data_IF_109477756418
#
_entry.id   IF_109477756418
#
_cell.length_a   1.000
_cell.length_b   1.000
_cell.length_c   1.000
_cell.angle_alpha   90.00
_cell.angle_beta   90.00
_cell.angle_gamma   90.00
#
_symmetry.space_group_name_H-M   'P 1'
#
loop_
_entity.id
_entity.type
_entity.pdbx_description
1 polymer ?
#
# COMPACT_ATOMS: atom_id res chain seq x y z
N UNK A 1 -20.34 0.93 16.57
CA UNK A 1 -20.93 0.28 15.69
C UNK A 1 -19.56 -0.82 14.97
N UNK A 2 -19.70 -1.76 14.44
CA UNK A 2 -19.12 -2.20 13.74
C UNK A 2 -18.84 -1.97 12.14
N UNK A 3 -17.54 -2.01 11.69
CA UNK A 3 -17.35 -0.89 10.48
C UNK A 3 -17.35 -2.16 9.54
N UNK A 4 -17.48 -1.65 8.34
CA UNK A 4 -17.80 -2.10 6.69
C UNK A 4 -17.11 -3.26 6.60
N UNK A 5 -15.90 -3.39 6.89
CA UNK A 5 -14.95 -4.85 7.10
C UNK A 5 -15.54 -6.32 7.49
N UNK A 6 -16.35 -6.30 8.52
CA UNK A 6 -16.74 -7.21 9.72
C UNK A 6 -17.77 -7.85 8.69
N UNK A 7 -18.81 -7.45 7.82
CA UNK A 7 -19.41 -8.45 6.67
C UNK A 7 -19.41 -8.68 5.40
N UNK A 8 -18.02 -7.90 5.23
CA UNK A 8 -17.50 -8.04 3.93
C UNK A 8 -17.17 -9.79 3.16
N UNK A 9 -17.41 -10.10 2.52
CA UNK A 9 -17.25 -11.53 1.93
C UNK A 9 -16.10 -11.61 1.20
N UNK A 10 -16.11 -10.40 -0.50
CA UNK A 10 -15.29 -10.20 -1.26
C UNK A 10 -13.85 -10.00 -0.64
N UNK A 11 -12.35 -10.88 -1.45
CA UNK A 11 -11.83 -10.37 -0.74
C UNK A 11 -11.08 -8.93 -1.79
N UNK A 12 -11.63 -8.45 -2.91
CA UNK A 12 -11.67 -7.25 -3.30
C UNK A 12 -12.26 -6.08 -2.88
N UNK A 13 -13.62 -6.64 -1.69
CA UNK A 13 -14.01 -5.24 -1.29
C UNK A 13 -12.97 -5.09 -0.07
N UNK A 14 -12.86 -6.50 0.75
CA UNK A 14 -12.11 -6.30 1.90
C UNK A 14 -10.93 -4.99 1.64
N UNK A 15 -10.16 -5.56 0.55
CA UNK A 15 -8.92 -4.73 0.03
C UNK A 15 -9.31 -2.72 -0.25
N UNK A 16 -10.54 -2.91 -0.58
CA UNK A 16 -10.60 -1.62 -1.22
C UNK A 16 -11.29 -0.80 -0.05
N UNK A 17 -12.13 -1.42 1.32
CA UNK A 17 -12.31 -0.88 2.63
C UNK A 17 -10.87 -0.37 3.08
N UNK A 18 -10.64 -1.37 3.39
CA UNK A 18 -8.73 -1.04 3.98
C UNK A 18 -7.95 -0.24 3.36
N UNK A 19 -7.52 -0.18 2.35
CA UNK A 19 -7.14 1.12 1.05
C UNK A 19 -7.78 2.26 1.83
N UNK A 20 -8.50 2.43 1.53
CA UNK A 20 -9.61 4.02 1.69
C UNK A 20 -9.49 4.13 3.16
N UNK A 21 -9.80 2.84 4.39
CA UNK A 21 -9.80 3.47 5.89
C UNK A 21 -8.34 4.30 5.98
N UNK A 22 -7.22 3.75 5.64
CA UNK A 22 -5.77 3.80 5.54
C UNK A 22 -5.43 5.27 5.30
N UNK A 23 -5.70 5.68 4.00
CA UNK A 23 -5.53 6.27 3.39
C UNK A 23 -6.35 8.17 4.31
N UNK A 24 -7.69 7.68 4.25
CA UNK A 24 -8.62 8.53 5.31
C UNK A 24 -8.45 8.91 6.74
N UNK A 25 -7.94 7.40 7.39
CA UNK A 25 -6.87 8.50 8.62
C UNK A 25 -5.48 8.90 8.34
N UNK A 26 -4.71 8.60 7.49
CA UNK A 26 -3.51 9.11 6.92
C UNK A 26 -3.94 10.62 6.62
N UNK A 27 -4.49 11.07 6.03
CA UNK A 27 -5.45 12.42 5.84
C UNK A 27 -5.52 13.28 7.08
N UNK A 28 -6.15 12.33 7.76
CA UNK A 28 -7.08 13.36 9.14
C UNK A 28 -5.98 13.19 10.05
N UNK A 29 -4.75 11.99 10.31
CA UNK A 29 -3.43 12.71 11.08
C UNK A 29 -2.52 13.48 10.31
N UNK A 30 -2.49 13.82 9.34
CA UNK A 30 -1.50 14.66 8.53
C UNK A 30 -2.22 16.40 9.10
N UNK A 31 -3.34 16.07 8.82
CA UNK A 31 -4.13 17.42 9.06
C UNK A 31 -4.05 17.80 10.42
N UNK A 32 -4.17 16.79 11.77
CA UNK A 32 -4.15 16.73 12.67
C UNK A 32 -2.66 17.80 13.13
N UNK A 33 -1.61 16.84 12.40
CA UNK A 33 -0.22 17.35 13.37
C UNK A 33 0.15 18.81 12.33
N UNK A 34 -0.50 19.45 11.51
CA UNK A 34 -0.50 21.00 10.70
C UNK A 34 0.30 20.64 10.13
N UNK A 35 0.29 19.56 9.41
CA UNK A 35 1.24 19.53 8.15
C UNK A 35 1.06 20.38 6.98
N UNK A 36 1.40 20.62 6.00
CA UNK A 36 0.65 21.23 4.90
C UNK A 36 1.64 20.40 3.59
N UNK A 37 0.56 19.94 2.66
CA UNK A 37 1.22 19.56 1.46
C UNK A 37 2.38 20.36 0.97
N UNK A 38 2.33 21.62 1.11
CA UNK A 38 3.13 22.54 0.16
C UNK A 38 4.92 22.10 0.76
N UNK A 39 4.84 22.17 2.19
CA UNK A 39 5.74 22.05 2.88
C UNK A 39 6.59 20.20 3.19
N UNK A 40 5.86 19.57 2.06
CA UNK A 40 6.43 17.55 2.91
C UNK A 40 6.77 17.58 1.41
N UNK A 41 7.36 16.22 1.53
CA UNK A 41 7.56 14.91 0.53
C UNK A 41 7.02 13.52 1.11
N UNK A 42 6.30 12.46 0.47
CA UNK A 42 6.75 11.81 0.61
C UNK A 42 7.15 10.94 0.21
N UNK A 43 7.64 10.06 1.26
CA UNK A 43 8.76 9.23 0.81
C UNK A 43 7.77 7.97 1.02
N UNK A 44 8.54 6.63 -0.08
CA UNK A 44 7.88 5.61 -0.53
C UNK A 44 8.70 4.26 -0.38
N UNK A 45 9.08 3.07 -0.12
CA UNK A 45 9.84 2.07 0.19
C UNK A 45 9.52 1.53 -1.31
N UNK A 46 9.18 1.94 -2.10
CA UNK A 46 8.66 1.13 -3.69
C UNK A 46 9.77 0.87 -3.94
N UNK A 47 9.51 -0.36 -4.17
CA UNK A 47 10.95 -1.25 -5.15
C UNK A 47 11.09 -1.33 -6.61
N UNK A 48 12.53 -2.01 -7.59
CA UNK A 48 12.27 -1.97 -8.36
C UNK A 48 11.15 -2.59 -9.21
N UNK A 49 11.41 -4.16 -8.74
CA UNK A 49 10.06 -4.92 -9.21
C UNK A 49 8.79 -4.49 -8.81
N UNK A 50 8.50 -3.54 -7.85
CA UNK A 50 6.93 -2.94 -8.07
C UNK A 50 6.84 -2.23 -8.76
N UNK A 51 7.95 -1.46 -9.55
CA UNK A 51 7.52 -0.41 -10.51
C UNK A 51 7.25 -1.12 -12.36
N UNK A 52 8.29 -2.43 -12.26
CA UNK A 52 8.41 -3.09 -13.47
C UNK A 52 6.57 -3.85 -13.58
N UNK A 53 6.22 -4.44 -12.70
CA UNK A 53 4.96 -4.51 -12.37
C UNK A 53 3.68 -3.18 -12.68
N UNK A 54 4.40 -2.37 -12.56
CA UNK A 54 3.79 -1.17 -12.53
C UNK A 54 3.20 -0.55 -13.72
N UNK A 55 4.66 -1.03 -14.65
CA UNK A 55 4.70 -0.40 -15.73
C UNK A 55 4.06 -1.65 -17.04
N UNK A 56 3.97 -2.81 -16.35
CA UNK A 56 3.61 -4.11 -17.44
C UNK A 56 2.02 -3.89 -17.29
N UNK A 57 1.33 -2.76 -16.69
CA UNK A 57 -0.15 -2.85 -16.85
C UNK A 57 -0.49 -2.22 -17.92
N UNK A 58 0.42 -1.71 -19.29
CA UNK A 58 -0.19 -1.53 -20.22
C UNK A 58 -0.65 -2.93 -21.25
N UNK A 59 -0.39 -3.99 -20.65
CA UNK A 59 -0.50 -5.41 -21.17
C UNK A 59 -1.70 -5.82 -20.36
N UNK A 60 -2.42 -6.06 -19.63
CA UNK A 60 -3.42 -6.67 -18.62
C UNK A 60 -4.18 -5.84 -18.20
N UNK A 61 -5.83 -5.96 -18.21
CA UNK A 61 -6.58 -5.30 -17.72
C UNK A 61 -6.98 -6.02 -16.14
N UNK A 62 -6.84 -7.34 -16.00
CA UNK A 62 -7.05 -7.49 -14.41
C UNK A 62 -6.21 -7.40 -13.42
N UNK A 63 -4.74 -6.46 -13.81
CA UNK A 63 -3.95 -6.00 -12.82
C UNK A 63 -4.03 -4.35 -12.40
N UNK A 64 -5.09 -3.85 -13.24
CA UNK A 64 -5.35 -2.74 -13.33
C UNK A 64 -6.48 -2.48 -12.16
N UNK A 65 -7.02 -3.01 -11.86
CA UNK A 65 -8.05 -3.09 -10.72
C UNK A 65 -7.47 -3.37 -9.41
N UNK A 66 -6.15 -3.86 -9.12
CA UNK A 66 -5.85 -4.61 -8.20
C UNK A 66 -4.28 -3.40 -7.42
N UNK A 67 -4.44 -2.82 -7.78
CA UNK A 67 -3.08 -1.80 -7.43
C UNK A 67 -3.36 -0.18 -7.44
N UNK A 68 -4.18 0.33 -8.86
CA UNK A 68 -4.79 1.41 -8.89
C UNK A 68 -5.37 2.05 -7.38
N UNK A 69 -5.91 1.29 -6.76
CA UNK A 69 -6.63 1.80 -5.28
C UNK A 69 -6.60 2.20 -4.31
N UNK A 70 -5.28 1.44 -4.20
CA UNK A 70 -4.65 1.40 -2.54
C UNK A 70 -3.67 2.28 -1.99
N UNK A 71 -3.08 3.69 -2.87
CA UNK A 71 -2.29 4.56 -2.22
C UNK A 71 -2.45 5.75 -3.47
N UNK A 72 -3.78 5.86 -3.97
CA UNK A 72 -4.56 6.84 -4.99
C UNK A 72 -5.58 8.04 -4.10
N UNK A 73 -5.23 8.57 -2.83
CA UNK A 73 -5.53 9.94 -2.48
C UNK A 73 -5.49 11.47 -2.63
N UNK A 74 -6.23 12.45 -2.79
CA UNK A 74 -6.33 13.91 -3.07
C UNK A 74 -4.75 14.35 -2.54
N UNK A 75 -4.73 13.92 -1.25
CA UNK A 75 -2.97 14.45 -0.89
C UNK A 75 -1.73 13.60 -1.45
N UNK A 76 -1.85 11.96 -1.93
CA UNK A 76 -0.79 11.48 -2.60
C UNK A 76 -1.15 11.73 -4.34
N UNK A 77 -1.91 12.50 -4.55
CA UNK A 77 -2.17 12.85 -6.46
C UNK A 77 -1.54 14.16 -6.13
N UNK A 78 -2.11 15.09 -5.32
CA UNK A 78 -1.44 16.43 -5.41
C UNK A 78 0.23 16.37 -5.00
N UNK A 79 0.62 15.65 -3.99
CA UNK A 79 1.72 15.87 -4.02
C UNK A 79 2.82 15.31 -4.97
N UNK A 80 2.10 13.96 -6.00
CA UNK A 80 2.47 13.46 -7.24
C UNK A 80 2.51 14.64 -7.72
N UNK A 81 1.46 15.54 -8.19
CA UNK A 81 1.07 16.24 -9.61
C UNK A 81 2.78 17.47 -8.95
N UNK A 82 2.57 17.77 -7.98
CA UNK A 82 3.89 18.52 -7.39
C UNK A 82 4.50 18.28 -7.52
N UNK A 83 5.26 16.74 -7.82
CA UNK A 83 7.23 16.41 -7.50
C UNK A 83 7.39 15.82 -6.44
N UNK A 84 6.24 16.14 -5.11
CA UNK A 84 6.49 15.35 -4.36
C UNK A 84 6.46 14.03 -3.82
N UNK A 85 6.83 13.35 -4.23
CA UNK A 85 6.66 11.57 -3.89
C UNK A 85 8.43 11.38 -4.25
N UNK A 86 9.24 10.92 -3.29
CA UNK A 86 10.18 10.44 -3.67
C UNK A 86 10.25 8.33 -3.18
N UNK A 87 10.88 8.24 -3.82
CA UNK A 87 10.90 6.74 -4.05
C UNK A 87 12.26 6.07 -4.09
N UNK A 88 12.90 5.86 -2.63
CA UNK A 88 14.86 6.20 -2.77
C UNK A 88 15.38 4.31 -2.71
N UNK A 89 14.29 3.61 -2.85
CA UNK A 89 14.46 2.21 -3.19
C UNK A 89 14.58 2.07 -4.51
N UNK A 90 13.93 2.89 -5.40
CA UNK A 90 13.43 2.38 -6.68
C UNK A 90 13.99 1.85 -7.48
N UNK A 91 15.43 1.43 -7.50
CA UNK A 91 16.36 0.58 -8.67
C UNK A 91 16.75 -0.17 -7.83
N UNK A 92 16.40 -0.51 -6.17
CA UNK A 92 17.18 -1.56 -5.98
C UNK A 92 16.42 -3.39 -5.76
N UNK A 93 16.62 -4.21 -6.11
CA UNK A 93 16.28 -5.63 -5.95
C UNK A 93 16.00 -5.45 -4.01
N UNK A 94 15.12 -6.83 -3.59
CA UNK A 94 14.67 -7.09 -2.31
C UNK A 94 16.13 -7.28 -1.43
N UNK A 95 16.67 -8.23 -2.08
CA UNK A 95 18.49 -8.52 -1.27
C UNK A 95 19.61 -7.34 -1.08
N UNK A 96 19.40 -6.41 -1.87
CA UNK A 96 19.79 -5.35 -2.13
C UNK A 96 19.63 -4.54 -1.23
N UNK A 97 18.08 -4.12 -1.04
CA UNK A 97 17.80 -3.42 0.14
C UNK A 97 17.71 -3.95 1.60
N UNK A 98 17.64 -5.60 1.56
CA UNK A 98 18.11 -5.72 2.87
C UNK A 98 19.82 -5.97 3.30
N UNK A 99 20.28 -5.78 2.07
CA UNK A 99 22.25 -6.11 2.13
C UNK A 99 22.38 -3.99 2.99
N UNK A 100 21.25 -2.82 2.44
CA UNK A 100 21.41 -2.07 2.58
C UNK A 100 20.57 -1.67 4.34
N UNK A 101 19.84 -2.17 4.17
CA UNK A 101 18.67 -2.54 5.79
C UNK A 101 20.07 -2.41 6.86
N UNK A 102 20.91 -3.57 6.74
CA UNK A 102 21.95 -4.36 7.59
C UNK A 102 22.84 -3.48 7.79
N UNK A 103 23.50 -2.80 7.20
CA UNK A 103 24.51 -1.54 6.93
C UNK A 103 24.36 -0.59 7.41
N UNK A 104 22.76 -0.07 7.57
CA UNK A 104 22.64 1.09 8.62
C UNK A 104 22.09 0.53 10.08
N UNK A 105 22.47 -0.55 10.32
CA UNK A 105 22.25 -0.93 11.28
C UNK A 105 20.91 -1.49 11.87
N UNK A 106 19.97 -1.72 10.78
CA UNK A 106 18.80 -2.07 11.83
C UNK A 106 18.77 -3.90 12.16
N UNK A 107 18.11 -4.22 12.95
CA UNK A 107 18.12 -5.04 13.51
C UNK A 107 17.44 -6.48 12.72
N UNK A 108 18.71 -7.50 12.62
CA UNK A 108 18.25 -8.33 11.77
C UNK A 108 16.68 -9.16 11.51
N UNK A 109 16.50 -9.88 12.26
CA UNK A 109 14.88 -9.87 12.65
C UNK A 109 13.60 -9.17 11.65
N UNK A 110 14.35 -7.99 11.49
CA UNK A 110 13.41 -6.63 10.84
C UNK A 110 14.11 -6.47 9.31
N UNK A 111 14.70 -6.91 8.95
CA UNK A 111 15.48 -6.72 7.58
C UNK A 111 15.05 -8.35 7.39
N UNK A 112 15.12 -9.10 7.56
CA UNK A 112 14.67 -10.50 6.98
C UNK A 112 13.68 -10.91 7.70
N UNK A 113 12.36 -10.37 7.88
CA UNK A 113 11.28 -10.55 8.06
C UNK A 113 10.25 -11.11 6.85
N UNK A 114 9.59 -11.74 6.78
CA UNK A 114 8.75 -12.14 5.55
C UNK A 114 7.55 -11.19 5.41
N UNK A 115 7.65 -10.95 4.07
CA UNK A 115 6.54 -9.78 3.57
C UNK A 115 5.17 -10.24 4.34
N UNK A 116 4.43 -9.08 4.49
CA UNK A 116 3.31 -8.82 4.82
C UNK A 116 2.16 -8.57 3.87
N UNK A 117 1.11 -8.66 3.72
CA UNK A 117 0.29 -7.77 2.94
C UNK A 117 -0.68 -6.58 3.51
N UNK A 118 -0.29 -5.69 3.03
CA UNK A 118 -0.94 -4.22 3.51
C UNK A 118 -2.34 -4.95 3.92
N UNK A 119 -3.50 -5.15 3.37
CA UNK A 119 -4.81 -6.00 3.73
C UNK A 119 -4.60 -6.69 5.25
N UNK A 120 -3.22 -7.26 5.86
CA UNK A 120 -3.13 -7.98 6.67
C UNK A 120 -3.57 -9.39 6.32
N UNK A 121 -4.28 -9.62 7.65
CA UNK A 121 -5.02 -11.04 7.73
C UNK A 121 -6.33 -10.75 7.21
N UNK A 122 -7.07 -10.14 6.96
CA UNK A 122 -8.05 -9.83 6.27
C UNK A 122 -8.79 -10.72 4.68
N UNK A 123 -7.33 -10.99 4.40
CA UNK A 123 -7.31 -11.57 2.91
C UNK A 123 -6.83 -12.80 3.14
N UNK A 124 -6.30 -13.47 4.50
CA UNK A 124 -6.14 -14.80 5.16
C UNK A 124 -7.20 -15.64 5.21
N UNK A 125 -8.81 -14.85 5.43
CA UNK A 125 -9.64 -15.54 6.46
C UNK A 125 -10.69 -15.67 4.83
N UNK A 126 -11.26 -17.03 4.29
CA UNK A 126 -11.73 -17.35 3.67
C UNK A 126 -13.63 -17.15 4.38
N UNK A 127 -14.11 -16.10 3.48
CA UNK A 127 -15.47 -15.49 4.44
C UNK A 127 -16.45 -16.04 3.07
N UNK A 128 -17.77 -16.23 3.99
CA UNK A 128 -18.69 -17.32 3.23
C UNK A 128 -20.03 -16.38 3.82
N UNK A 129 -21.23 -15.57 3.10
CA UNK A 129 -22.19 -15.51 3.45
C UNK A 129 -23.31 -16.52 3.78
N UNK A 130 -22.84 -18.02 3.41
CA UNK A 130 -23.71 -19.03 3.52
C UNK A 130 -24.59 -19.68 1.89
N UNK A 131 -24.28 -18.91 1.05
CA UNK A 131 -24.63 -19.03 -0.49
C UNK A 131 -23.78 -19.69 -1.02
N UNK A 132 -24.35 -21.59 -1.12
CA UNK A 132 -23.82 -22.21 -2.09
C UNK A 132 -23.33 -21.53 -3.46
N UNK A 133 -22.19 -21.86 -4.04
CA UNK A 133 -22.45 -21.59 -5.47
C UNK A 133 -23.05 -22.49 -5.86
N UNK A 134 -23.90 -21.81 -7.40
CA UNK A 134 -24.85 -22.62 -8.12
C UNK A 134 -24.06 -23.47 -8.67
#
# INVERSE_FOLDING_TARGET
>A
RVGPLAQCVSPEEKRMIIGDTFMRITEREVAAMGISADRVFLAQGTLRPDLIESGSHLASSKADVIKTHHNDTALVRQLRTEGKIVEPLRDYHKDEVRALGTELGLPHHLVWRQPFPGPGLAIRVLCCDGTSPP
#
